data_IF_714078923772
#
_entry.id   IF_714078923772
#
_cell.length_a   1.000
_cell.length_b   1.000
_cell.length_c   1.000
_cell.angle_alpha   90.00
_cell.angle_beta   90.00
_cell.angle_gamma   90.00
#
_symmetry.space_group_name_H-M   'P 1'
#
loop_
_entity.id
_entity.type
_entity.pdbx_description
1 polymer ?
#
# COMPACT_ATOMS: atom_id res chain seq x y z
N UNK A 1 -25.17 -9.38 -8.45
CA UNK A 1 -25.34 -8.56 -9.02
C UNK A 1 -26.38 -8.71 -10.35
N UNK A 2 -27.42 -8.85 -11.07
CA UNK A 2 -27.85 -9.30 -12.38
C UNK A 2 -26.79 -7.88 -13.21
N UNK A 3 -26.98 -8.62 -14.92
CA UNK A 3 -26.65 -7.18 -15.81
C UNK A 3 -27.68 -5.97 -15.90
N UNK A 4 -27.05 -5.21 -16.24
CA UNK A 4 -27.42 -3.54 -16.22
C UNK A 4 -26.96 -3.01 -17.67
N UNK A 5 -27.36 -2.17 -17.96
CA UNK A 5 -26.87 -0.94 -19.12
C UNK A 5 -25.62 -0.12 -17.93
N UNK A 6 -24.63 -0.20 -19.25
CA UNK A 6 -23.72 0.28 -18.81
C UNK A 6 -23.87 1.47 -18.34
N UNK A 7 -22.89 1.63 -16.50
CA UNK A 7 -23.46 2.73 -15.73
C UNK A 7 -22.24 3.77 -15.87
N UNK A 8 -21.37 3.66 -16.40
CA UNK A 8 -20.52 4.68 -17.25
C UNK A 8 -19.25 4.66 -16.33
N UNK A 9 -18.35 5.74 -16.72
CA UNK A 9 -17.07 6.11 -16.05
C UNK A 9 -17.57 6.96 -14.38
N UNK A 10 -18.57 7.72 -14.43
CA UNK A 10 -19.19 8.25 -13.48
C UNK A 10 -19.36 7.23 -11.63
N UNK A 11 -19.96 6.06 -12.47
CA UNK A 11 -20.15 5.16 -11.32
C UNK A 11 -19.30 4.23 -10.72
N UNK A 12 -17.85 4.48 -11.76
CA UNK A 12 -16.52 4.35 -10.87
C UNK A 12 -16.05 4.98 -10.23
N UNK A 13 -16.25 6.22 -10.36
CA UNK A 13 -15.90 7.20 -10.22
C UNK A 13 -16.00 7.57 -8.48
N UNK A 14 -17.43 7.35 -7.97
CA UNK A 14 -18.68 7.29 -7.07
C UNK A 14 -18.21 6.34 -6.25
N UNK A 15 -17.43 5.02 -7.03
CA UNK A 15 -16.90 4.02 -6.15
C UNK A 15 -15.79 3.89 -5.56
N UNK A 16 -15.18 3.45 -4.50
CA UNK A 16 -14.22 3.45 -3.26
C UNK A 16 -14.20 2.15 -3.34
N UNK A 17 -12.72 1.27 -3.97
CA UNK A 17 -12.43 0.04 -4.08
C UNK A 17 -11.74 -0.26 -2.98
N UNK A 18 -11.76 -1.27 -2.61
CA UNK A 18 -11.32 -1.98 -1.00
C UNK A 18 -10.66 -3.01 -1.32
N UNK A 19 -9.09 -3.02 -1.43
CA UNK A 19 -8.54 -4.73 -1.51
C UNK A 19 -7.02 -5.06 -1.43
N UNK A 20 -6.83 -6.09 -1.85
CA UNK A 20 -5.51 -6.52 -1.64
C UNK A 20 -4.81 -6.05 -2.80
N UNK A 21 -3.57 -6.68 -3.29
CA UNK A 21 -2.29 -6.32 -4.02
C UNK A 21 -3.39 -6.34 -5.68
N UNK A 22 -4.88 -7.15 -5.69
CA UNK A 22 -5.49 -7.11 -6.88
C UNK A 22 -6.16 -5.87 -6.83
N UNK A 23 -6.36 -4.77 -6.16
CA UNK A 23 -6.91 -3.83 -5.91
C UNK A 23 -5.73 -2.54 -6.12
N UNK A 24 -4.48 -2.98 -5.74
CA UNK A 24 -3.08 -1.31 -6.38
C UNK A 24 -3.14 -2.00 -7.61
N UNK A 25 -3.49 -3.47 -8.21
CA UNK A 25 -3.04 -3.47 -10.02
C UNK A 25 -4.28 -2.58 -10.35
N UNK A 26 -5.34 -2.10 -9.89
CA UNK A 26 -6.59 -1.55 -10.66
C UNK A 26 -5.70 0.17 -10.78
N UNK A 27 -5.30 0.62 -9.78
CA UNK A 27 -4.37 1.89 -9.64
C UNK A 27 -3.10 2.02 -10.62
N UNK A 28 -2.52 0.75 -11.08
CA UNK A 28 -1.26 1.14 -11.77
C UNK A 28 -1.58 0.59 -13.31
N UNK A 29 -3.11 0.23 -12.96
CA UNK A 29 -3.55 0.33 -14.89
C UNK A 29 -4.68 1.65 -14.74
N UNK A 30 -4.16 2.87 -14.43
CA UNK A 30 -5.40 3.73 -14.23
C UNK A 30 -7.12 3.14 -14.69
N UNK A 31 -7.09 2.27 -13.91
CA UNK A 31 -8.66 2.04 -13.57
C UNK A 31 -9.23 3.24 -12.38
N UNK A 32 -8.14 3.23 -11.60
CA UNK A 32 -8.64 3.90 -10.31
C UNK A 32 -7.80 5.29 -9.62
N UNK A 33 -7.95 5.98 -9.09
CA UNK A 33 -6.55 6.15 -8.44
C UNK A 33 -6.52 6.40 -6.51
N UNK A 34 -5.93 7.13 -5.99
CA UNK A 34 -5.92 7.58 -4.67
C UNK A 34 -7.61 8.27 -3.87
N UNK A 35 -8.38 8.87 -4.93
CA UNK A 35 -9.32 9.46 -4.43
C UNK A 35 -10.36 8.60 -4.78
N UNK A 36 -10.36 7.13 -5.28
CA UNK A 36 -11.61 6.04 -5.05
C UNK A 36 -10.85 4.75 -4.92
N UNK A 37 -9.48 4.37 -4.49
CA UNK A 37 -9.28 2.78 -4.60
C UNK A 37 -8.11 3.09 -2.94
N UNK A 38 -8.48 2.11 -2.36
CA UNK A 38 -7.28 1.60 -0.77
C UNK A 38 -6.96 0.03 -0.94
N UNK A 39 -5.49 -0.08 -2.21
CA UNK A 39 -5.16 -1.56 -2.05
C UNK A 39 -4.11 -1.28 -1.12
N UNK A 40 -3.76 -2.61 -0.80
CA UNK A 40 -2.62 -2.97 0.09
C UNK A 40 -1.97 -4.24 -0.02
N UNK A 41 -1.40 -4.98 -0.67
CA UNK A 41 0.18 -5.31 -0.99
C UNK A 41 -0.27 -6.90 -0.01
N UNK A 42 0.07 -7.92 0.11
CA UNK A 42 -1.00 -8.96 1.38
C UNK A 42 -1.22 -8.68 2.15
N UNK A 43 -2.38 -7.57 2.27
CA UNK A 43 -3.75 -7.74 3.18
C UNK A 43 -4.59 -8.78 2.96
N UNK A 44 -4.79 -9.25 4.67
CA UNK A 44 -6.13 -10.30 4.02
C UNK A 44 -7.14 -9.71 4.81
N UNK A 45 -8.26 -10.37 4.65
CA UNK A 45 -9.56 -9.78 5.02
C UNK A 45 -9.57 -9.32 6.92
N UNK A 46 -8.80 -10.68 7.81
CA UNK A 46 -8.76 -10.45 8.74
C UNK A 46 -7.85 -9.12 9.71
N UNK A 47 -7.05 -8.34 8.41
CA UNK A 47 -6.40 -6.68 8.85
C UNK A 47 -7.75 -6.12 8.40
N UNK A 48 -8.70 -5.85 7.93
CA UNK A 48 -9.63 -4.74 7.15
C UNK A 48 -9.88 -3.74 8.74
N UNK A 49 -9.97 -4.51 9.90
CA UNK A 49 -10.23 -3.50 10.81
C UNK A 49 -8.97 -3.49 12.20
N UNK A 50 -7.87 -3.94 12.01
CA UNK A 50 -6.75 -3.52 12.34
C UNK A 50 -5.50 -2.99 11.79
N UNK A 51 -5.48 -3.41 10.70
CA UNK A 51 -3.92 -2.65 10.20
C UNK A 51 -4.78 -1.16 9.59
N UNK A 52 -3.27 -0.54 10.16
CA UNK A 52 -3.43 1.63 9.77
C UNK A 52 -2.70 1.43 8.58
N UNK A 53 -3.23 1.64 7.47
CA UNK A 53 -2.83 1.44 6.41
C UNK A 53 -2.88 2.80 5.31
N UNK A 54 -3.55 3.23 5.91
CA UNK A 54 -4.43 4.87 4.95
C UNK A 54 -3.74 5.96 5.13
N UNK A 55 -3.09 6.38 4.43
CA UNK A 55 -2.13 7.81 4.77
C UNK A 55 -2.69 8.64 3.75
N UNK A 56 -3.55 9.65 4.50
CA UNK A 56 -3.52 10.99 4.77
C UNK A 56 -2.99 11.91 4.80
N UNK A 57 -2.82 12.61 4.09
CA UNK A 57 -2.24 13.83 4.04
C UNK A 57 -1.96 15.00 5.07
N UNK A 58 -1.74 15.32 5.80
CA UNK A 58 -1.97 16.35 7.32
C UNK A 58 -2.18 15.43 8.48
N UNK A 59 -2.50 14.22 8.52
CA UNK A 59 -3.12 13.65 9.58
C UNK A 59 -1.23 12.64 9.77
N UNK A 60 -1.44 12.88 11.34
CA UNK A 60 -0.35 12.30 12.48
C UNK A 60 -0.31 10.59 12.36
N UNK A 61 -1.29 9.68 11.36
CA UNK A 61 -0.84 8.77 12.06
C UNK A 61 -1.74 8.18 10.56
N UNK A 62 -1.38 7.16 10.57
CA UNK A 62 -2.29 6.02 9.70
C UNK A 62 -3.38 5.66 10.20
N UNK A 63 -4.72 5.48 9.23
CA UNK A 63 -6.12 4.99 9.73
C UNK A 63 -6.23 3.41 8.90
N UNK A 64 -7.56 3.19 9.70
CA UNK A 64 -7.55 1.57 9.09
C UNK A 64 -8.47 2.07 8.26
N UNK A 65 -9.20 0.94 7.65
CA UNK A 65 -10.49 0.84 6.74
C UNK A 65 -10.94 1.73 6.79
N UNK A 66 -12.05 1.08 7.83
CA UNK A 66 -13.20 1.76 8.53
C UNK A 66 -13.09 3.13 8.52
N UNK A 67 -12.08 3.87 8.91
CA UNK A 67 -11.95 5.03 9.19
C UNK A 67 -11.67 5.70 7.85
N UNK A 68 -10.95 5.15 7.02
CA UNK A 68 -11.01 5.98 5.77
C UNK A 68 -12.21 5.88 5.12
N UNK A 69 -13.00 5.00 5.42
CA UNK A 69 -14.42 5.39 4.48
C UNK A 69 -15.22 6.28 5.16
N UNK A 70 -15.10 6.25 6.23
CA UNK A 70 -15.41 7.63 6.89
C UNK A 70 -15.12 9.21 6.61
N UNK A 71 -13.95 9.27 6.77
CA UNK A 71 -13.28 10.09 6.19
C UNK A 71 -13.26 10.65 4.54
N UNK A 72 -13.67 9.22 3.37
CA UNK A 72 -13.95 9.51 2.47
C UNK A 72 -15.31 9.72 1.67
N UNK A 73 -16.14 9.42 2.78
CA UNK A 73 -17.72 9.55 2.57
C UNK A 73 -18.11 8.85 0.98
N UNK A 74 -17.57 8.09 0.41
CA UNK A 74 -17.91 7.38 -0.83
C UNK A 74 -19.61 6.92 -0.71
N UNK A 75 -19.57 7.21 -1.92
CA UNK A 75 -21.52 6.61 -2.50
C UNK A 75 -21.65 5.14 -2.07
N UNK A 76 -20.18 4.37 -2.80
CA UNK A 76 -20.28 2.72 -2.88
C UNK A 76 -18.80 2.52 -2.41
N UNK A 77 -19.14 1.27 -1.62
CA UNK A 77 -17.62 0.66 -1.56
C UNK A 77 -17.64 -0.86 -2.24
N UNK A 78 -16.47 -1.53 -3.25
CA UNK A 78 -16.66 -2.63 -3.56
C UNK A 78 -15.39 -3.05 -2.86
N UNK A 79 -15.76 -3.97 -2.30
CA UNK A 79 -14.75 -4.48 -0.93
C UNK A 79 -13.92 -6.05 -1.90
N UNK A 80 -12.49 -6.33 -1.71
CA UNK A 80 -12.49 -7.49 -2.93
C UNK A 80 -10.76 -7.83 -2.18
N UNK A 81 -11.23 -8.49 -1.19
CA UNK A 81 -10.34 -9.18 -0.10
C UNK A 81 -10.52 -10.99 -0.99
N UNK A 82 -9.21 -11.93 -0.83
CA UNK A 82 -9.30 -13.65 -0.76
C UNK A 82 -8.56 -14.52 -0.78
N UNK A 83 -7.67 -13.23 -1.90
CA UNK A 83 -6.13 -13.76 -2.74
C UNK A 83 -5.48 -14.61 -1.78
N UNK A 84 -5.13 -13.49 -0.51
CA UNK A 84 -4.17 -13.70 0.65
C UNK A 84 -4.45 -14.73 1.56
N UNK A 85 -5.76 -15.07 1.80
CA UNK A 85 -6.58 -15.87 2.55
C UNK A 85 -6.72 -17.33 2.23
N UNK A 86 -6.32 -17.50 1.04
CA UNK A 86 -6.81 -19.39 -0.12
C UNK A 86 -5.91 -20.37 0.76
N UNK A 87 -4.74 -19.58 1.53
CA UNK A 87 -4.10 -20.64 2.44
C UNK A 87 -4.99 -21.36 3.78
N UNK A 88 -5.73 -20.33 4.31
CA UNK A 88 -6.90 -20.81 5.50
C UNK A 88 -7.98 -21.27 5.39
N UNK A 89 -9.06 -21.49 6.49
CA UNK A 89 -10.25 -21.95 6.15
C UNK A 89 -11.21 -21.09 6.39
N UNK A 90 -12.27 -21.45 5.16
CA UNK A 90 -13.41 -20.81 4.90
C UNK A 90 -13.92 -20.31 5.87
N UNK A 91 -14.74 -20.39 6.74
CA UNK A 91 -15.16 -20.24 7.78
C UNK A 91 -14.50 -19.03 8.83
N UNK A 92 -13.17 -19.35 9.14
CA UNK A 92 -12.11 -18.02 9.88
C UNK A 92 -12.02 -17.11 8.66
N UNK A 93 -12.41 -17.03 7.57
CA UNK A 93 -12.66 -16.38 6.03
C UNK A 93 -13.95 -15.35 6.56
N UNK A 94 -14.79 -16.17 6.34
CA UNK A 94 -16.07 -15.51 6.47
C UNK A 94 -16.04 -14.64 7.58
N UNK A 95 -15.92 -15.23 9.14
CA UNK A 95 -16.03 -14.41 9.84
C UNK A 95 -15.01 -13.21 9.98
N UNK A 96 -13.95 -13.07 9.15
CA UNK A 96 -13.04 -11.91 9.68
C UNK A 96 -13.87 -11.30 8.38
N UNK A 97 -14.29 -11.45 7.11
CA UNK A 97 -14.66 -10.96 6.40
C UNK A 97 -16.61 -9.98 7.10
N UNK A 98 -16.79 -10.51 7.82
CA UNK A 98 -18.35 -10.04 8.09
C UNK A 98 -17.83 -9.23 9.50
N UNK A 99 -16.47 -9.21 10.30
CA UNK A 99 -16.13 -8.51 10.80
C UNK A 99 -16.02 -6.78 10.42
N UNK A 100 -15.15 -7.07 8.81
CA UNK A 100 -14.49 -6.14 8.22
C UNK A 100 -16.05 -5.67 7.75
N UNK A 101 -16.29 -5.77 7.68
CA UNK A 101 -17.79 -5.03 6.62
C UNK A 101 -18.73 -4.90 7.74
N UNK A 102 -19.11 -5.01 8.91
CA UNK A 102 -19.62 -4.67 10.20
C UNK A 102 -19.03 -3.62 9.88
N UNK A 103 -17.95 -3.10 10.51
CA UNK A 103 -16.96 -2.41 10.75
C UNK A 103 -17.15 -0.88 9.72
N UNK A 104 -17.16 -1.71 8.66
CA UNK A 104 -17.28 -0.26 7.55
C UNK A 104 -18.45 0.19 7.97
N UNK A 105 -19.46 -0.58 7.77
CA UNK A 105 -20.92 0.05 7.94
C UNK A 105 -21.37 0.66 9.05
N UNK A 106 -20.72 0.23 10.21
CA UNK A 106 -20.47 1.47 11.51
C UNK A 106 -19.87 2.37 11.21
N UNK A 107 -18.59 2.41 10.70
CA UNK A 107 -17.57 3.50 10.47
C UNK A 107 -19.12 4.51 9.22
N UNK A 108 -19.31 4.34 8.30
CA UNK A 108 -20.07 5.49 7.58
C UNK A 108 -21.70 4.51 6.55
N UNK A 109 -22.52 4.38 7.66
CA UNK A 109 -23.60 3.58 7.05
C UNK A 109 -24.12 3.86 5.57
N UNK A 110 -24.11 5.21 5.15
CA UNK A 110 -24.21 5.64 3.71
C UNK A 110 -24.28 5.54 2.68
N UNK A 111 -22.73 4.39 2.86
CA UNK A 111 -21.94 3.64 1.89
C UNK A 111 -23.00 2.32 0.87
N UNK A 112 -23.10 2.17 0.23
CA UNK A 112 -23.70 0.73 -0.81
C UNK A 112 -22.66 -0.09 -0.18
N UNK A 113 -22.71 -1.07 0.32
CA UNK A 113 -21.57 -2.72 -0.02
C UNK A 113 -21.90 -3.27 -0.82
N UNK A 114 -20.86 -3.54 -1.69
CA UNK A 114 -20.67 -4.69 -2.60
C UNK A 114 -19.45 -5.40 -2.21
N UNK A 115 -20.13 -6.19 -2.41
CA UNK A 115 -19.01 -7.51 -2.21
C UNK A 115 -18.31 -8.00 -2.97
N UNK A 116 -16.96 -7.87 -3.72
CA UNK A 116 -16.63 -8.81 -4.83
C UNK A 116 -16.28 -10.23 -4.99
N UNK A 117 -16.23 -11.26 -5.69
CA UNK A 117 -15.89 -12.33 -5.92
C UNK A 117 -14.25 -12.55 -6.24
N UNK A 118 -13.66 -13.23 -5.10
CA UNK A 118 -11.99 -13.75 -5.31
C UNK A 118 -11.92 -14.26 -6.62
N UNK A 119 -11.12 -13.48 -7.77
CA UNK A 119 -10.84 -13.75 -8.93
C UNK A 119 -10.06 -15.16 -9.09
N UNK A 120 -10.17 -16.13 -10.17
CA UNK A 120 -10.05 -17.16 -10.52
C UNK A 120 -8.23 -17.78 -10.55
N UNK A 121 -7.86 -18.47 -10.04
CA UNK A 121 -6.46 -19.19 -10.30
C UNK A 121 -6.35 -19.40 -11.62
N UNK A 122 -4.80 -18.81 -12.13
CA UNK A 122 -4.55 -19.25 -13.76
C UNK A 122 -4.67 -20.99 -13.41
N UNK A 123 -4.19 -21.91 -14.44
CA UNK A 123 -4.18 -23.09 -14.55
C UNK A 123 -2.74 -23.58 -13.85
N UNK A 124 -1.97 -22.92 -14.10
CA UNK A 124 -0.30 -23.10 -13.47
C UNK A 124 -0.23 -22.91 -12.44
N UNK A 125 -1.12 -23.02 -11.19
CA UNK A 125 -1.52 -23.32 -10.01
C UNK A 125 -2.06 -24.42 -9.44
N UNK A 126 -2.28 -25.14 -10.52
CA UNK A 126 -2.68 -26.33 -10.76
C UNK A 126 -1.63 -27.37 -9.71
N UNK A 127 -1.94 -28.07 -8.31
CA UNK A 127 -1.67 -29.34 -7.95
C UNK A 127 -0.36 -28.16 -7.02
N UNK A 128 -0.59 -27.10 -6.63
CA UNK A 128 0.23 -26.02 -5.71
C UNK A 128 -0.82 -25.66 -4.76
N UNK A 129 -0.13 -25.08 -3.67
CA UNK A 129 -1.14 -25.12 -2.34
C UNK A 129 -2.62 -24.16 -2.29
N UNK A 130 -2.23 -23.43 -3.28
CA UNK A 130 -3.31 -22.35 -3.65
C UNK A 130 -4.25 -23.49 -4.81
N UNK A 131 -5.43 -23.42 -4.38
CA UNK A 131 -6.91 -24.24 -4.86
C UNK A 131 -7.83 -23.46 -5.72
N UNK A 132 -8.69 -23.65 -6.69
CA UNK A 132 -9.24 -23.50 -7.28
C UNK A 132 -10.97 -24.14 -6.44
N UNK A 133 -10.68 -24.59 -5.72
CA UNK A 133 -11.82 -25.47 -4.77
C UNK A 133 -11.69 -24.57 -3.82
N UNK A 134 -10.73 -23.75 -3.41
CA UNK A 134 -11.03 -23.41 -2.10
C UNK A 134 -11.71 -22.16 -2.55
N UNK A 135 -10.89 -21.29 -3.69
CA UNK A 135 -11.63 -20.26 -4.73
C UNK A 135 -13.08 -20.08 -4.86
N UNK A 136 -13.58 -21.39 -5.21
CA UNK A 136 -15.13 -21.59 -5.31
C UNK A 136 -15.53 -21.69 -3.75
N UNK A 137 -15.40 -22.34 -2.72
CA UNK A 137 -16.02 -22.08 -1.61
C UNK A 137 -15.69 -20.69 -0.84
N UNK A 138 -14.51 -19.92 -1.25
CA UNK A 138 -14.80 -19.01 -0.59
C UNK A 138 -15.70 -17.68 -1.39
N UNK A 139 -15.74 -18.27 -2.38
CA UNK A 139 -17.05 -17.37 -3.41
C UNK A 139 -18.62 -17.63 -2.91
N UNK A 140 -18.56 -19.03 -2.45
CA UNK A 140 -20.14 -19.81 -2.74
C UNK A 140 -20.12 -19.42 -0.98
N UNK A 141 -19.43 -19.50 -0.05
CA UNK A 141 -19.70 -18.27 1.59
C UNK A 141 -19.96 -17.44 1.32
N UNK A 142 -18.97 -16.45 0.60
CA UNK A 142 -19.76 -14.79 0.46
C UNK A 142 -20.69 -14.68 -0.26
N UNK A 143 -21.14 -15.65 -0.89
CA UNK A 143 -22.59 -15.36 -1.45
C UNK A 143 -23.93 -15.50 -0.83
N UNK A 144 -23.41 -16.84 0.28
CA UNK A 144 -24.32 -17.31 1.52
C UNK A 144 -24.19 -15.92 2.55
N UNK A 145 -23.01 -15.30 2.71
CA UNK A 145 -22.96 -14.41 4.04
C UNK A 145 -23.52 -13.03 3.62
N UNK A 146 -23.51 -12.80 2.01
CA UNK A 146 -24.05 -11.48 1.80
C UNK A 146 -25.63 -11.50 1.12
N UNK A 147 -26.09 -13.17 1.35
CA UNK A 147 -27.82 -13.11 1.47
C UNK A 147 -28.25 -12.93 2.77
N UNK A 148 -27.50 -13.28 4.33
CA UNK A 148 -27.78 -13.68 5.56
C UNK A 148 -27.62 -11.66 5.98
N UNK A 149 -26.39 -11.42 5.73
CA UNK A 149 -26.41 -9.75 6.04
C UNK A 149 -26.88 -8.87 5.04
N UNK A 150 -27.77 -8.97 4.14
CA UNK A 150 -28.08 -7.68 3.58
C UNK A 150 -27.37 -7.01 2.28
N UNK A 151 -25.74 -7.43 2.15
CA UNK A 151 -25.02 -6.70 1.37
C UNK A 151 -25.16 -7.45 0.08
N UNK A 152 -24.34 -6.97 -1.47
CA UNK A 152 -24.62 -7.30 -2.46
C UNK A 152 -23.38 -7.88 -2.99
N UNK A 153 -23.63 -8.84 -3.63
CA UNK A 153 -22.53 -9.56 -4.18
C UNK A 153 -22.33 -9.39 -5.52
N UNK A 154 -21.03 -9.38 -6.32
CA UNK A 154 -20.73 -9.03 -7.59
C UNK A 154 -19.92 -10.34 -7.83
N UNK A 155 -20.48 -10.98 -8.63
CA UNK A 155 -19.58 -12.11 -9.19
C UNK A 155 -18.90 -11.60 -10.44
N UNK A 156 -17.99 -11.27 -10.28
CA UNK A 156 -17.06 -10.82 -11.35
C UNK A 156 -16.15 -12.25 -11.59
N UNK A 157 -16.01 -13.04 -10.90
CA UNK A 157 -15.44 -14.39 -10.83
C UNK A 157 -16.29 -14.86 -12.28
N UNK A 158 -17.23 -15.04 -12.70
CA UNK A 158 -18.36 -15.00 -14.07
C UNK A 158 -17.32 -14.72 -15.36
N UNK A 159 -16.95 -13.48 -15.54
CA UNK A 159 -16.14 -12.70 -16.59
C UNK A 159 -14.74 -13.28 -16.57
N UNK A 160 -13.94 -13.90 -15.80
CA UNK A 160 -12.61 -13.86 -15.30
C UNK A 160 -12.71 -15.49 -15.64
N UNK A 161 -13.39 -16.71 -15.48
CA UNK A 161 -13.03 -17.89 -15.35
C UNK A 161 -13.46 -18.22 -16.91
N UNK A 162 -12.53 -19.05 -17.31
CA UNK A 162 -12.95 -19.90 -18.38
C UNK A 162 -14.04 -20.79 -17.86
N UNK A 163 -14.93 -20.85 -18.67
CA UNK A 163 -16.42 -21.96 -18.75
C UNK A 163 -16.27 -23.29 -18.56
N UNK A 164 -15.06 -23.47 -19.56
CA UNK A 164 -15.15 -25.34 -19.92
C UNK A 164 -13.43 -25.47 -18.98
N UNK A 165 -12.64 -24.68 -18.55
CA UNK A 165 -11.55 -24.87 -17.29
C UNK A 165 -12.19 -25.03 -15.79
N UNK A 166 -12.73 -24.06 -15.67
CA UNK A 166 -12.50 -23.27 -14.19
C UNK A 166 -11.63 -23.03 -13.98
N UNK A 167 -11.05 -22.02 -14.51
CA UNK A 167 -9.64 -21.75 -14.49
C UNK A 167 -9.86 -20.26 -14.78
N UNK A 168 -8.70 -19.22 -14.98
CA UNK A 168 -8.63 -18.01 -15.15
C UNK A 168 -8.40 -17.70 -16.26
N UNK A 169 -9.32 -17.22 -17.53
CA UNK A 169 -9.02 -16.69 -18.82
C UNK A 169 -7.48 -17.20 -19.08
N UNK A 170 -7.17 -17.24 -20.10
CA UNK A 170 -5.75 -16.93 -20.94
C UNK A 170 -5.48 -15.38 -20.93
N UNK A 171 -4.25 -15.11 -20.50
CA UNK A 171 -3.85 -13.82 -20.63
C UNK A 171 -4.69 -13.01 -19.62
N UNK A 172 -5.32 -13.30 -18.43
CA UNK A 172 -6.03 -12.68 -17.59
C UNK A 172 -5.58 -12.49 -16.45
N UNK A 173 -4.27 -13.21 -15.77
CA UNK A 173 -3.73 -13.15 -15.06
C UNK A 173 -2.04 -12.96 -15.58
N UNK A 174 -1.06 -12.37 -14.22
CA UNK A 174 0.78 -12.43 -15.10
C UNK A 174 0.99 -13.99 -14.62
N UNK A 175 1.97 -13.98 -15.13
CA UNK A 175 3.12 -14.91 -14.65
C UNK A 175 3.10 -15.39 -13.53
N UNK A 176 2.67 -15.30 -12.38
CA UNK A 176 2.59 -15.77 -10.87
C UNK A 176 0.92 -16.75 -10.95
N UNK A 177 0.31 -16.63 -11.85
CA UNK A 177 -1.26 -16.94 -11.76
C UNK A 177 -2.39 -16.98 -11.01
N UNK A 178 -1.95 -15.66 -9.82
CA UNK A 178 -2.60 -14.81 -8.88
C UNK A 178 -3.10 -13.21 -9.28
N UNK A 179 -2.45 -13.02 -9.53
CA UNK A 179 -2.58 -11.39 -9.82
C UNK A 179 -3.62 -11.34 -11.34
N UNK A 180 -4.32 -10.38 -11.75
CA UNK A 180 -4.91 -9.97 -12.74
C UNK A 180 -3.55 -9.18 -13.59
N UNK A 181 -4.14 -9.85 -14.81
CA UNK A 181 -3.34 -8.71 -15.89
C UNK A 181 -4.08 -7.60 -16.10
N UNK A 182 -3.42 -6.67 -16.78
CA UNK A 182 -4.18 -5.80 -17.56
C UNK A 182 -5.49 -5.77 -18.19
N UNK A 183 -5.25 -7.22 -18.89
CA UNK A 183 -6.91 -7.45 -19.94
C UNK A 183 -7.51 -8.09 -18.62
N UNK A 184 -7.30 -8.80 -17.59
CA UNK A 184 -8.25 -9.18 -16.73
C UNK A 184 -8.72 -8.24 -15.81
N UNK A 185 -7.96 -6.94 -15.33
CA UNK A 185 -8.50 -5.97 -15.02
C UNK A 185 -9.22 -5.30 -16.16
N UNK A 186 -9.62 -4.85 -17.24
CA UNK A 186 -10.21 -4.51 -17.73
C UNK A 186 -11.86 -5.21 -18.30
N UNK A 187 -11.52 -6.31 -18.46
CA UNK A 187 -12.85 -7.31 -18.51
C UNK A 187 -13.38 -7.20 -17.34
N UNK A 188 -12.42 -7.05 -15.50
CA UNK A 188 -13.35 -6.80 -14.35
C UNK A 188 -14.31 -5.37 -14.56
N UNK A 189 -13.38 -4.45 -14.84
CA UNK A 189 -14.12 -2.64 -14.64
C UNK A 189 -15.14 -2.97 -16.02
N UNK A 190 -15.37 -3.39 -17.04
CA UNK A 190 -16.30 -3.55 -17.67
C UNK A 190 -17.77 -4.44 -17.26
N UNK A 191 -17.27 -5.43 -16.41
CA UNK A 191 -17.87 -6.28 -16.02
C UNK A 191 -18.81 -5.39 -14.51
N UNK A 192 -17.95 -4.51 -13.66
CA UNK A 192 -19.10 -3.66 -12.55
C UNK A 192 -19.21 -2.48 -13.23
N UNK A 193 -19.11 -1.94 -14.69
CA UNK A 193 -20.15 -0.86 -14.76
C UNK A 193 -20.99 -1.47 -15.59
N UNK A 194 -21.17 -3.22 -16.41
CA UNK A 194 -22.26 -3.14 -16.53
C UNK A 194 -23.62 -4.58 -15.81
N UNK A 195 -22.69 -5.13 -14.33
CA UNK A 195 -23.60 -4.83 -13.29
C UNK A 195 -23.56 -3.88 -11.85
N UNK A 196 -23.75 -2.86 -12.41
CA UNK A 196 -24.14 -1.72 -11.23
C UNK A 196 -24.74 -2.01 -10.17
N UNK A 197 -24.70 -1.87 -9.13
CA UNK A 197 -25.50 -1.47 -7.74
C UNK A 197 -26.12 0.32 -7.89
N UNK A 198 -27.38 0.46 -8.80
CA UNK A 198 -27.53 1.93 -8.39
C UNK A 198 -28.86 2.23 -7.50
N UNK A 199 -28.25 3.34 -6.74
CA UNK A 199 -29.49 3.54 -5.58
C UNK A 199 -29.83 5.06 -5.92
N UNK A 200 -30.34 5.46 -4.84
CA UNK A 200 -30.96 6.56 -4.22
C UNK A 200 -29.49 7.12 -3.43
N UNK A 201 -28.69 8.12 -3.79
CA UNK A 201 -27.46 8.84 -2.64
C UNK A 201 -28.26 9.06 -1.59
N UNK A 202 -28.11 8.69 -0.30
CA UNK A 202 -28.31 9.17 1.20
C UNK A 202 -27.40 9.72 1.69
N UNK A 203 -26.31 10.30 1.35
CA UNK A 203 -25.54 10.88 1.82
C UNK A 203 -25.82 11.84 2.52
N UNK A 204 -25.67 11.83 3.76
CA UNK A 204 -26.00 13.90 4.61
C UNK A 204 -25.13 14.45 3.97
N UNK A 205 -24.13 14.79 3.61
CA UNK A 205 -22.63 15.51 3.80
C UNK A 205 -21.54 14.54 2.25
N UNK A 206 -22.17 14.66 1.31
CA UNK A 206 -21.21 14.23 0.14
C UNK A 206 -20.25 15.01 -0.26
N UNK A 207 -18.94 14.94 -0.32
CA UNK A 207 -17.57 15.38 -0.66
C UNK A 207 -17.15 16.09 -1.85
N UNK A 208 -17.50 17.42 -1.84
CA UNK A 208 -17.13 18.00 -3.03
C UNK A 208 -15.37 17.73 -4.00
N UNK A 209 -14.36 17.52 -2.67
CA UNK A 209 -13.36 16.80 -2.93
C UNK A 209 -13.09 15.85 -1.90
N UNK A 210 -12.35 14.68 -2.43
CA UNK A 210 -12.00 13.24 -1.15
C UNK A 210 -10.67 14.31 -0.55
N UNK A 211 -10.29 13.88 0.69
CA UNK A 211 -9.18 14.38 0.95
C UNK A 211 -8.13 13.78 0.68
N UNK A 212 -7.03 14.43 0.27
CA UNK A 212 -5.36 13.88 -0.12
C UNK A 212 -5.07 13.00 0.45
N UNK A 213 -4.33 11.85 -0.22
CA UNK A 213 -3.76 10.66 0.39
C UNK A 213 -2.29 10.53 -0.42
N UNK A 214 -1.26 9.88 0.29
CA UNK A 214 -0.44 9.23 -0.10
C UNK A 214 -0.39 7.49 -0.35
N UNK A 215 0.57 7.07 -1.32
CA UNK A 215 0.15 5.55 -1.85
C UNK A 215 0.70 5.10 -0.34
N UNK A 216 0.02 3.79 -0.56
CA UNK A 216 0.60 3.08 0.81
C UNK A 216 1.51 2.31 0.46
N UNK A 217 2.89 2.16 1.98
CA UNK A 217 4.02 1.91 1.27
C UNK A 217 4.16 0.56 0.34
N UNK A 218 4.85 -0.13 -0.01
CA UNK A 218 5.06 -1.77 -0.39
C UNK A 218 5.96 -1.96 0.81
N UNK A 219 4.95 -3.48 1.05
CA UNK A 219 5.78 -4.18 2.10
C UNK A 219 4.96 -3.74 3.58
N UNK A 220 4.09 -2.61 3.55
CA UNK A 220 3.83 -2.22 5.02
C UNK A 220 3.42 -3.45 5.96
N UNK A 221 3.10 -4.29 5.84
CA UNK A 221 2.92 -5.23 6.49
C UNK A 221 3.97 -6.04 7.23
N UNK A 222 5.02 -6.41 6.23
CA UNK A 222 6.46 -7.15 6.89
C UNK A 222 7.88 -6.32 6.78
N UNK A 223 7.56 -4.96 6.67
CA UNK A 223 8.57 -3.95 6.25
C UNK A 223 8.60 -2.79 7.32
N UNK A 224 7.56 -2.73 7.93
CA UNK A 224 6.97 -0.94 8.86
C UNK A 224 6.07 -1.16 10.11
N UNK A 225 7.15 -2.10 11.10
CA UNK A 225 6.06 -1.94 12.26
C UNK A 225 5.77 -0.85 13.00
N UNK A 226 6.01 0.81 12.73
CA UNK A 226 5.34 1.96 12.94
C UNK A 226 4.30 2.42 11.96
N UNK A 227 4.23 1.96 10.81
CA UNK A 227 2.83 2.35 10.29
C UNK A 227 2.04 1.28 10.80
N UNK A 228 1.95 -0.08 10.57
CA UNK A 228 1.58 -1.06 11.35
C UNK A 228 0.90 -0.33 12.75
N UNK A 229 1.28 0.46 13.53
CA UNK A 229 0.80 0.70 14.61
C UNK A 229 0.33 2.06 14.52
N UNK A 230 -0.01 2.09 13.36
CA UNK A 230 -0.18 3.56 12.91
C UNK A 230 0.22 4.81 12.93
N UNK A 231 1.42 4.94 13.23
CA UNK A 231 2.53 6.24 13.09
C UNK A 231 3.07 6.07 11.86
N UNK A 232 3.24 7.35 11.39
CA UNK A 232 3.56 7.77 10.22
C UNK A 232 5.38 8.03 10.33
N UNK A 233 6.13 7.40 9.83
CA UNK A 233 7.51 7.22 9.71
C UNK A 233 8.12 8.75 9.45
N UNK A 234 8.38 9.98 10.36
CA UNK A 234 8.90 11.22 9.75
C UNK A 234 10.34 10.78 9.43
N UNK A 235 10.74 11.09 7.87
CA UNK A 235 11.99 11.09 7.40
C UNK A 235 12.70 12.25 7.83
N UNK A 236 14.15 12.45 7.70
CA UNK A 236 14.67 13.54 7.61
C UNK A 236 15.84 13.29 6.69
N UNK A 237 15.95 14.30 5.94
CA UNK A 237 16.69 14.81 4.63
C UNK A 237 18.53 14.43 5.23
N UNK A 238 19.56 13.39 5.21
CA UNK A 238 20.65 14.32 6.09
C UNK A 238 21.64 13.78 4.76
N UNK A 239 21.87 14.98 4.13
CA UNK A 239 23.06 15.71 3.10
C UNK A 239 24.54 15.56 3.96
N UNK A 240 25.37 14.69 3.59
CA UNK A 240 26.96 14.65 3.23
C UNK A 240 27.86 15.41 2.48
N UNK A 241 28.25 16.38 3.25
CA UNK A 241 29.15 17.06 2.47
C UNK A 241 30.66 17.19 2.66
N UNK A 242 31.94 17.94 1.66
CA UNK A 242 33.02 17.23 2.15
C UNK A 242 33.89 18.83 1.86
N UNK A 243 34.52 19.07 3.23
CA UNK A 243 35.35 20.63 2.94
C UNK A 243 36.34 20.69 1.85
N UNK A 244 37.66 21.65 1.89
CA UNK A 244 38.46 21.60 1.17
C UNK A 244 39.51 20.20 1.44
N UNK A 245 40.43 19.67 0.18
CA UNK A 245 41.06 18.82 0.32
C UNK A 245 40.15 17.50 0.81
N UNK A 246 39.01 16.83 0.11
CA UNK A 246 38.95 15.67 -0.09
C UNK A 246 37.27 15.70 -0.62
N UNK A 247 36.46 14.10 -0.66
CA UNK A 247 35.51 13.93 -1.20
C UNK A 247 34.47 13.24 -0.21
N UNK A 248 33.16 12.77 -0.95
CA UNK A 248 32.62 11.79 -0.09
C UNK A 248 32.59 10.65 -1.11
N UNK A 249 32.86 9.25 -0.46
CA UNK A 249 32.30 8.24 -1.22
C UNK A 249 30.81 7.58 -0.68
N UNK A 250 30.08 7.15 -1.41
CA UNK A 250 28.22 6.73 -1.14
C UNK A 250 27.56 7.96 -1.11
N UNK A 251 26.15 7.21 -0.99
CA UNK A 251 25.34 8.42 -1.58
C UNK A 251 25.05 9.63 -0.07
N UNK A 252 25.53 10.74 -1.03
CA UNK A 252 25.59 11.80 -0.13
C UNK A 252 24.26 13.09 0.18
N UNK A 253 23.13 12.30 -0.13
CA UNK A 253 21.88 12.51 -0.06
C UNK A 253 20.84 11.03 0.73
N UNK A 254 20.53 11.13 1.43
CA UNK A 254 19.89 10.16 2.06
C UNK A 254 19.07 10.68 3.01
N UNK A 255 17.53 10.08 2.81
CA UNK A 255 16.03 10.14 3.25
C UNK A 255 16.35 8.67 4.84
N UNK A 256 16.13 9.13 6.02
CA UNK A 256 15.98 8.07 6.69
C UNK A 256 15.15 8.77 8.06
N UNK A 257 14.50 8.08 8.58
CA UNK A 257 13.48 7.94 9.37
C UNK A 257 14.35 8.52 10.81
N UNK A 258 13.50 9.35 11.44
CA UNK A 258 14.35 9.64 13.12
C UNK A 258 14.71 8.19 13.73
N UNK A 259 15.69 8.37 14.60
CA UNK A 259 16.16 7.31 15.04
C UNK A 259 16.98 6.22 14.05
N UNK A 260 16.62 6.11 12.62
CA UNK A 260 17.29 5.80 11.78
C UNK A 260 18.64 6.17 11.50
N UNK A 261 19.43 4.31 10.81
CA UNK A 261 20.65 4.93 10.32
C UNK A 261 20.97 4.71 9.08
N UNK A 262 21.59 5.80 8.85
CA UNK A 262 22.37 6.24 7.21
C UNK A 262 23.40 4.65 6.46
N UNK A 263 22.84 5.22 5.44
CA UNK A 263 24.14 3.97 4.89
C UNK A 263 25.35 4.50 5.18
N UNK A 264 26.41 3.74 5.32
CA UNK A 264 27.93 4.26 5.49
C UNK A 264 28.47 5.21 4.06
N UNK A 265 29.43 6.03 4.56
CA UNK A 265 29.72 7.09 3.60
C UNK A 265 31.39 7.14 4.06
N UNK A 266 32.38 7.31 3.33
CA UNK A 266 33.60 7.29 3.32
C UNK A 266 33.98 8.82 3.08
N UNK A 267 34.75 9.20 3.38
CA UNK A 267 35.85 10.84 3.17
C UNK A 267 36.80 9.90 2.76
N UNK A 268 37.45 10.35 2.26
CA UNK A 268 38.71 9.93 1.07
C UNK A 268 39.32 11.69 1.21
N UNK A 269 40.61 11.69 1.67
CA UNK A 269 41.20 12.64 1.61
C UNK A 269 42.35 12.82 -0.06
N UNK A 270 42.28 14.03 -0.20
CA UNK A 270 43.49 14.41 -1.41
C UNK A 270 44.78 14.35 -1.19
N UNK A 271 45.47 14.56 -2.41
CA UNK A 271 46.72 14.37 -1.84
C UNK A 271 47.25 15.96 -0.64
N UNK A 272 48.37 15.42 -0.05
CA UNK A 272 48.95 16.41 0.86
C UNK A 272 47.68 16.82 1.93
N UNK A 273 46.58 15.85 2.04
CA UNK A 273 45.17 16.01 3.19
C UNK A 273 45.42 15.29 4.09
N UNK A 274 44.83 14.86 4.97
CA UNK A 274 44.40 13.64 5.80
C UNK A 274 43.00 14.07 6.43
N UNK A 275 41.88 13.37 6.25
CA UNK A 275 40.87 13.58 6.86
C UNK A 275 41.01 13.92 8.63
N UNK A 276 40.51 15.01 9.19
CA UNK A 276 40.46 15.00 10.61
C UNK A 276 39.17 14.28 11.40
N UNK A 277 37.78 15.20 11.44
CA UNK A 277 36.67 14.70 11.49
C UNK A 277 35.27 15.01 11.11
N UNK A 278 34.28 14.48 11.55
CA UNK A 278 32.89 14.62 10.91
C UNK A 278 31.96 15.34 12.00
N UNK A 279 31.41 16.56 11.46
CA UNK A 279 30.58 17.20 12.14
C UNK A 279 28.89 17.23 11.43
N UNK A 280 27.86 17.24 12.38
CA UNK A 280 26.75 17.55 11.63
C UNK A 280 26.13 18.53 12.98
N UNK A 281 25.45 19.26 11.44
CA UNK A 281 24.02 20.59 12.02
C UNK A 281 22.76 19.93 12.66
N UNK A 282 22.35 20.23 13.75
CA UNK A 282 22.61 20.75 14.90
C UNK A 282 23.79 19.94 15.94
N UNK A 283 23.78 18.68 15.55
CA UNK A 283 24.43 17.59 16.52
C UNK A 283 25.88 18.03 17.06
N UNK A 284 26.61 18.86 15.94
CA UNK A 284 28.11 18.88 16.63
C UNK A 284 28.67 17.58 15.95
N UNK A 285 30.11 17.48 16.55
CA UNK A 285 31.67 16.09 16.20
C UNK A 285 30.63 14.94 16.53
N UNK A 286 30.14 14.40 14.87
CA UNK A 286 29.85 13.19 15.13
C UNK A 286 30.51 12.06 14.62
N UNK A 287 31.92 12.13 14.57
CA UNK A 287 33.06 11.16 14.15
C UNK A 287 33.99 11.32 14.16
N UNK A 288 35.23 10.11 14.27
CA UNK A 288 36.34 10.73 14.27
C UNK A 288 37.45 9.10 13.21
N UNK A 289 36.78 8.75 12.95
CA UNK A 289 37.07 7.84 11.68
C UNK A 289 36.63 7.95 9.98
N UNK A 290 37.45 8.16 8.87
CA UNK A 290 36.94 8.23 7.83
C UNK A 290 35.91 7.62 7.19
N UNK A 291 35.51 6.29 7.64
CA UNK A 291 33.98 6.03 7.81
C UNK A 291 32.63 6.05 8.55
N UNK A 292 31.75 6.85 8.20
CA UNK A 292 30.61 7.24 9.09
C UNK A 292 29.56 6.52 8.81
N UNK A 293 28.70 6.07 9.83
CA UNK A 293 27.64 5.33 9.90
C UNK A 293 26.72 6.80 10.47
N UNK A 294 26.11 7.11 10.53
CA UNK A 294 25.32 8.12 10.91
C UNK A 294 24.44 7.53 11.85
N UNK A 295 23.71 8.14 12.72
CA UNK A 295 22.71 7.46 13.12
C UNK A 295 21.62 8.88 13.62
N UNK A 296 20.54 9.32 13.09
CA UNK A 296 19.23 10.39 12.92
C UNK A 296 18.91 10.78 14.39
N UNK A 297 19.31 11.79 14.98
CA UNK A 297 18.16 11.71 16.55
C UNK A 297 16.74 11.22 16.18
N UNK A 298 16.29 11.55 17.58
CA UNK A 298 15.04 10.95 17.51
C UNK A 298 14.04 12.14 17.69
N UNK A 299 15.15 13.11 17.97
CA UNK A 299 14.09 14.82 18.26
C UNK A 299 14.99 15.39 16.93
N UNK A 300 15.26 15.34 15.75
CA UNK A 300 15.83 15.94 14.34
C UNK A 300 14.19 16.84 14.05
N UNK A 301 14.34 17.74 13.63
CA UNK A 301 13.81 18.50 13.18
C UNK A 301 13.33 17.79 11.10
N UNK A 302 12.49 18.88 10.65
CA UNK A 302 12.50 18.57 9.43
C UNK A 302 12.83 19.16 8.15
N UNK A 303 13.60 20.14 8.98
CA UNK A 303 14.90 21.07 7.85
C UNK A 303 16.03 20.37 7.27
N UNK A 304 16.18 19.17 7.61
CA UNK A 304 17.11 18.43 7.36
C UNK A 304 18.57 18.48 8.70
N UNK A 305 18.89 17.31 8.01
CA UNK A 305 20.97 17.45 8.88
C UNK A 305 21.74 17.57 7.97
N UNK A 306 23.23 18.78 8.04
CA UNK A 306 23.91 18.54 7.16
C UNK A 306 25.34 17.76 7.57
N UNK A 307 25.81 16.77 7.41
CA UNK A 307 26.88 16.19 8.14
C UNK A 307 28.49 16.57 7.23
N UNK A 308 29.07 17.20 7.41
CA UNK A 308 30.22 17.51 7.01
C UNK A 308 31.73 17.23 7.58
N UNK A 309 32.55 16.70 6.18
CA UNK A 309 33.85 16.08 6.84
C UNK A 309 34.80 17.16 6.48
N UNK A 310 35.63 17.03 7.53
CA UNK A 310 36.53 17.90 8.00
C UNK A 310 37.76 17.53 7.60
N UNK A 311 39.30 18.08 6.77
CA UNK A 311 40.24 17.94 6.26
C UNK A 311 41.28 18.52 6.94
N UNK A 312 42.28 18.15 7.32
CA UNK A 312 43.39 19.10 7.77
C UNK A 312 44.86 18.73 6.32
N UNK A 313 45.33 19.74 6.45
CA UNK A 313 47.18 19.56 5.12
C UNK A 313 47.79 18.68 6.11
N UNK A 314 48.62 17.95 5.71
CA UNK A 314 50.17 17.21 5.85
C UNK A 314 50.85 18.04 6.09
N UNK A 315 51.78 18.65 6.85
CA UNK A 315 52.43 19.77 6.97
C UNK A 315 53.75 18.31 6.40
N UNK A 316 54.34 18.76 5.97
CA UNK A 316 55.72 18.24 5.01
C UNK A 316 56.95 18.38 6.09
N UNK A 317 56.89 17.23 6.50
CA UNK A 317 58.33 16.75 7.69
C UNK A 317 59.09 17.24 7.14
N UNK A 318 59.57 18.57 8.30
CA UNK A 318 61.11 19.26 8.46
C UNK A 318 62.15 17.97 8.25
N UNK A 319 62.42 18.12 6.82
CA UNK A 319 63.67 17.18 6.78
C UNK A 319 64.65 17.91 7.76
N UNK A 320 65.46 17.27 8.62
CA UNK A 320 66.50 17.74 9.63
C UNK A 320 67.58 17.39 9.43
#
# INVERSE_FOLDING_TARGET
LPGTEDAGEEYVKETLFLGDSNTVRYMMYGKCDLTNAIGVTSMSAGQITSLKCVDFKGYSSYVTIPEAVKIMHPRRVIVSFGSNNLSGGTENYITAYKKGLAAIHEAYPYADIIVNAVPPLDKLRENTALSMTQVDSFNQALVKMCEEEGYKFLNSSEVLKDANTGWAKTDYTLSDGVHLSMNGVNALFDYIRTHAYITKDTRPTPLSKVPERNETPVGLITSDPIAVRGQKVTKVSVEFTAGEGGEIQGSTVQEVAKGGTCSTVTAVAEDGWKFSYWSAEPVGSCGGSETLTFVVPQDADASGIMVHAHFERVEPEATA
#
